data_IF_176706707183
#
_entry.id   IF_176706707183
#
_cell.length_a   1.000
_cell.length_b   1.000
_cell.length_c   1.000
_cell.angle_alpha   90.00
_cell.angle_beta   90.00
_cell.angle_gamma   90.00
#
_symmetry.space_group_name_H-M   'P 1'
#
loop_
_entity.id
_entity.type
_entity.pdbx_description
1 polymer ?
#
# COMPACT_ATOMS: atom_id res chain seq x y z
N UNK A 1 -41.29 14.51 -18.18
CA UNK A 1 -40.38 15.07 -17.05
C UNK A 1 -39.42 15.20 -18.29
N UNK A 2 -38.88 16.67 -18.57
CA UNK A 2 -37.46 17.06 -19.05
C UNK A 2 -36.66 17.05 -18.74
N UNK A 3 -35.49 16.19 -18.43
CA UNK A 3 -34.17 16.64 -17.35
C UNK A 3 -33.75 17.45 -17.86
N UNK A 4 -33.47 18.21 -17.50
CA UNK A 4 -31.95 19.73 -17.80
C UNK A 4 -31.29 19.27 -17.27
N UNK A 5 -30.48 19.48 -18.75
CA UNK A 5 -28.99 18.76 -18.87
C UNK A 5 -27.97 19.84 -18.32
N UNK A 6 -28.03 20.67 -18.48
CA UNK A 6 -27.34 22.15 -18.18
C UNK A 6 -26.91 21.83 -16.12
N UNK A 7 -27.82 21.16 -15.71
CA UNK A 7 -27.97 21.28 -14.48
C UNK A 7 -27.71 19.65 -13.50
N UNK A 8 -26.99 18.89 -14.77
CA UNK A 8 -26.65 17.55 -14.69
C UNK A 8 -25.21 17.33 -14.82
N UNK A 9 -24.96 18.17 -15.78
CA UNK A 9 -23.48 18.09 -15.93
C UNK A 9 -22.77 19.32 -15.03
N UNK A 10 -23.30 20.13 -14.72
CA UNK A 10 -22.95 21.16 -13.14
C UNK A 10 -22.41 20.37 -12.21
N UNK A 11 -24.22 19.18 -11.88
CA UNK A 11 -23.60 18.02 -10.71
C UNK A 11 -22.89 17.25 -10.93
N UNK A 12 -22.37 16.59 -11.81
CA UNK A 12 -21.13 15.79 -12.76
C UNK A 12 -19.65 16.49 -12.05
N UNK A 13 -19.70 17.44 -12.76
CA UNK A 13 -18.69 18.16 -12.65
C UNK A 13 -17.64 18.76 -10.69
N UNK A 14 -18.92 18.87 -10.20
CA UNK A 14 -19.16 19.55 -9.03
C UNK A 14 -18.69 17.89 -8.25
N UNK A 15 -19.24 16.76 -8.11
CA UNK A 15 -19.37 15.87 -7.66
C UNK A 15 -18.06 15.00 -8.15
N UNK A 16 -17.16 15.09 -9.67
CA UNK A 16 -15.99 14.68 -10.02
C UNK A 16 -14.91 15.22 -9.18
N UNK A 17 -14.68 16.64 -9.06
CA UNK A 17 -14.18 17.64 -8.16
C UNK A 17 -13.88 17.19 -6.73
N UNK A 18 -15.49 16.53 -5.91
CA UNK A 18 -15.23 16.16 -4.21
C UNK A 18 -14.72 14.39 -4.57
N UNK A 19 -14.76 14.08 -5.66
CA UNK A 19 -13.92 12.27 -5.72
C UNK A 19 -12.61 12.33 -6.07
N UNK A 20 -11.81 13.49 -6.93
CA UNK A 20 -10.90 13.97 -6.69
C UNK A 20 -9.79 14.24 -6.03
N UNK A 21 -10.54 15.25 -4.93
CA UNK A 21 -10.26 15.73 -3.71
C UNK A 21 -10.02 14.68 -2.77
N UNK A 22 -11.00 14.03 -2.76
CA UNK A 22 -10.83 12.71 -1.46
C UNK A 22 -9.80 11.54 -2.08
N UNK A 23 -9.86 11.22 -3.29
CA UNK A 23 -8.50 10.30 -3.59
C UNK A 23 -7.70 10.15 -2.73
N UNK A 24 -6.61 10.90 -2.44
CA UNK A 24 -5.83 10.42 -1.71
C UNK A 24 -5.67 10.12 -0.26
N UNK A 25 -7.08 10.56 0.12
CA UNK A 25 -7.22 10.04 1.73
C UNK A 25 -7.56 8.71 1.43
N UNK A 26 -8.59 8.45 0.61
CA UNK A 26 -9.07 7.25 0.48
C UNK A 26 -7.48 5.80 0.08
N UNK A 27 -6.85 6.65 -0.95
CA UNK A 27 -5.58 5.96 -0.71
C UNK A 27 -4.66 5.22 -0.50
N UNK A 28 -4.50 6.53 0.75
CA UNK A 28 -3.85 6.13 2.16
C UNK A 28 -4.23 5.23 3.10
N UNK A 29 -5.67 5.60 3.32
CA UNK A 29 -6.69 4.52 3.81
C UNK A 29 -6.15 3.08 3.69
N UNK A 30 -6.57 2.78 2.59
CA UNK A 30 -6.68 1.69 2.39
C UNK A 30 -5.03 0.97 1.97
N UNK A 31 -4.28 1.66 1.63
CA UNK A 31 -2.72 1.35 1.80
C UNK A 31 -2.09 1.29 2.88
N UNK A 32 -2.53 1.83 3.99
CA UNK A 32 -2.72 1.45 5.77
C UNK A 32 -3.13 -0.09 5.94
N UNK A 33 -4.42 -0.34 5.52
CA UNK A 33 -5.14 -1.57 5.70
C UNK A 33 -4.40 -3.08 5.50
N UNK A 34 -3.31 -2.53 3.95
CA UNK A 34 -3.10 -3.28 2.84
C UNK A 34 -1.66 -3.53 4.18
N UNK A 35 -0.64 -2.63 4.52
CA UNK A 35 0.55 -2.96 5.24
C UNK A 35 -0.15 -3.32 6.28
N UNK A 36 -1.06 -3.01 7.17
CA UNK A 36 -1.37 -3.63 8.18
C UNK A 36 -1.34 -5.44 8.25
N UNK A 37 -1.95 -5.51 7.22
CA UNK A 37 -2.56 -7.01 6.66
C UNK A 37 -1.10 -7.43 6.08
N UNK A 38 -0.01 -7.02 5.68
CA UNK A 38 1.15 -7.15 5.30
C UNK A 38 1.83 -7.61 6.35
N UNK A 39 1.88 -6.63 7.11
CA UNK A 39 2.87 -6.73 8.59
C UNK A 39 2.43 -8.10 9.46
N UNK A 40 0.91 -8.23 9.77
CA UNK A 40 -0.07 -9.29 10.13
C UNK A 40 0.56 -10.65 10.04
N UNK A 41 0.81 -10.64 8.94
CA UNK A 41 0.87 -11.96 7.62
C UNK A 41 2.66 -11.82 7.93
N UNK A 42 3.63 -11.61 7.96
CA UNK A 42 4.91 -11.45 8.18
C UNK A 42 5.35 -12.66 9.21
N UNK A 43 5.61 -13.88 8.35
CA UNK A 43 5.68 -15.14 9.51
C UNK A 43 6.98 -15.42 9.78
N UNK A 44 7.45 -13.88 10.20
CA UNK A 44 8.41 -14.42 11.13
C UNK A 44 8.74 -13.15 11.93
N UNK A 45 9.01 -13.22 13.15
CA UNK A 45 9.25 -12.73 14.36
C UNK A 45 10.87 -12.07 14.35
N UNK A 46 11.18 -11.55 12.92
CA UNK A 46 12.17 -10.83 13.06
C UNK A 46 11.78 -9.10 13.01
N UNK A 47 10.73 -8.35 13.74
CA UNK A 47 10.99 -7.15 14.36
C UNK A 47 11.04 -6.58 13.13
N UNK A 48 12.72 -6.65 13.02
CA UNK A 48 13.13 -5.58 11.71
C UNK A 48 12.40 -5.54 10.48
N UNK A 49 11.91 -6.63 10.03
CA UNK A 49 11.37 -6.92 8.86
C UNK A 49 9.57 -5.89 8.78
N UNK A 50 9.09 -6.40 10.01
CA UNK A 50 7.79 -5.21 10.28
C UNK A 50 8.19 -4.35 10.45
N UNK A 51 9.41 -3.66 11.06
CA UNK A 51 9.38 -1.94 11.52
C UNK A 51 10.04 -1.84 9.70
N UNK A 52 10.14 -2.04 8.70
CA UNK A 52 10.75 -1.81 7.63
C UNK A 52 9.69 -1.29 7.17
N UNK A 53 8.26 -2.36 7.07
CA UNK A 53 7.56 -1.68 6.46
C UNK A 53 6.21 -0.50 6.98
N UNK A 54 6.80 -0.67 8.81
CA UNK A 54 6.49 0.83 9.04
C UNK A 54 6.84 1.68 8.56
N UNK A 55 8.26 2.00 8.70
CA UNK A 55 8.99 3.06 7.76
C UNK A 55 8.71 3.10 6.84
N UNK A 56 8.73 2.81 5.76
CA UNK A 56 7.94 2.78 4.34
C UNK A 56 6.76 3.25 4.37
N UNK A 57 5.35 2.85 5.08
CA UNK A 57 4.65 3.55 5.46
C UNK A 57 4.57 4.78 5.76
N UNK A 58 5.48 5.30 6.89
CA UNK A 58 5.57 6.58 7.40
C UNK A 58 6.22 7.89 6.24
N UNK A 59 6.82 6.82 5.36
CA UNK A 59 7.59 7.89 4.27
C UNK A 59 6.37 8.89 3.53
N UNK A 60 5.12 7.88 3.30
CA UNK A 60 4.17 8.50 2.48
C UNK A 60 3.01 8.49 3.28
N UNK A 61 2.97 8.96 4.33
CA UNK A 61 1.79 9.55 5.77
C UNK A 61 1.03 8.13 5.64
N UNK A 62 1.28 7.18 5.40
CA UNK A 62 0.68 5.95 5.68
C UNK A 62 0.58 5.48 7.31
N UNK A 63 0.11 5.81 8.13
CA UNK A 63 0.55 4.94 10.11
C UNK A 63 -0.20 3.40 9.75
N UNK A 64 0.52 2.20 9.77
CA UNK A 64 -0.03 1.07 9.79
C UNK A 64 -0.32 1.05 11.81
N UNK A 65 -0.89 -0.03 11.96
CA UNK A 65 -1.66 0.17 13.69
C UNK A 65 -0.43 -1.13 13.82
N UNK A 66 -0.46 -1.92 12.97
CA UNK A 66 0.89 -3.14 13.56
C UNK A 66 2.14 -2.55 13.84
N UNK A 67 2.70 -1.51 13.61
CA UNK A 67 4.11 -1.18 14.17
C UNK A 67 4.78 -1.65 15.26
N UNK A 68 5.87 -1.97 14.81
CA UNK A 68 6.57 -2.95 15.61
C UNK A 68 7.63 -1.70 16.74
N UNK A 69 8.09 -2.34 17.44
CA UNK A 69 9.07 -1.23 18.80
C UNK A 69 10.68 -1.69 17.68
N UNK A 70 10.72 -2.69 17.09
CA UNK A 70 11.84 -3.19 16.52
C UNK A 70 12.51 -2.08 15.71
N UNK A 71 13.79 -1.52 16.56
CA UNK A 71 14.61 -0.97 15.50
C UNK A 71 15.05 -1.38 13.51
N UNK A 72 14.35 -0.89 12.70
CA UNK A 72 14.52 -0.66 11.57
C UNK A 72 16.02 -0.13 11.36
N UNK A 73 16.61 -0.13 10.43
CA UNK A 73 17.99 0.58 10.10
C UNK A 73 17.45 1.13 8.91
N UNK A 74 17.59 2.75 8.95
CA UNK A 74 17.79 3.43 8.01
C UNK A 74 17.91 2.82 6.30
N UNK A 75 16.41 3.05 5.59
CA UNK A 75 16.57 2.61 3.84
C UNK A 75 16.31 1.22 4.28
N UNK A 76 16.56 0.17 5.77
CA UNK A 76 15.56 -1.19 5.21
C UNK A 76 13.94 -0.88 5.07
N UNK A 77 13.26 0.09 5.21
CA UNK A 77 11.94 0.76 4.40
C UNK A 77 12.25 1.43 3.33
N UNK A 78 11.75 1.64 2.09
CA UNK A 78 11.27 2.81 1.44
C UNK A 78 10.05 2.57 0.70
N UNK A 79 9.40 3.83 1.06
CA UNK A 79 8.11 4.69 0.62
C UNK A 79 8.01 5.60 0.04
N UNK A 80 7.17 5.42 -1.12
CA UNK A 80 7.44 6.72 -2.81
C UNK A 80 5.56 7.07 -2.87
N UNK A 81 5.55 8.11 -2.63
CA UNK A 81 4.01 8.57 -3.23
C UNK A 81 4.28 9.49 -4.69
N UNK A 82 3.74 9.49 -5.74
CA UNK A 82 3.73 9.87 -6.83
C UNK A 82 1.92 10.61 -7.09
N UNK A 83 2.06 11.38 -7.23
CA UNK A 83 0.57 11.90 -7.32
C UNK A 83 0.44 12.97 -8.78
N UNK A 84 -0.65 12.10 -9.70
CA UNK A 84 -0.95 13.33 -10.95
C UNK A 84 -2.33 13.68 -10.47
N UNK A 85 -3.12 14.77 -11.50
CA UNK A 85 -4.37 14.92 -11.28
C UNK A 85 -5.45 13.99 -11.16
N UNK A 86 -4.82 12.74 -12.11
CA UNK A 86 -5.71 11.17 -12.75
C UNK A 86 -5.06 10.52 -11.79
N UNK A 87 -4.18 10.08 -10.96
CA UNK A 87 -3.87 8.78 -10.61
C UNK A 87 -3.25 8.90 -8.69
N UNK A 88 -3.40 8.44 -7.66
CA UNK A 88 -2.54 8.54 -6.66
C UNK A 88 -1.58 6.95 -6.87
N UNK A 89 -0.73 7.03 -6.66
CA UNK A 89 0.41 6.04 -6.51
C UNK A 89 1.25 5.82 -5.30
N UNK A 90 1.16 5.04 -4.19
CA UNK A 90 1.24 4.87 -3.00
C UNK A 90 3.22 3.30 -3.69
N UNK A 91 3.75 3.59 -3.59
CA UNK A 91 4.69 2.62 -3.81
C UNK A 91 5.93 1.96 -2.29
N UNK A 92 5.47 0.90 -2.16
CA UNK A 92 6.35 0.50 -0.72
C UNK A 92 7.34 -0.94 -0.63
N UNK A 93 9.01 -0.41 -0.45
CA UNK A 93 9.65 -1.54 -0.39
C UNK A 93 10.30 -1.80 0.90
N UNK A 94 10.26 -3.25 0.98
CA UNK A 94 11.51 -3.99 2.18
C UNK A 94 12.34 -4.35 1.55
N UNK A 95 13.36 -3.65 1.99
CA UNK A 95 15.24 -3.92 1.80
C UNK A 95 15.63 -5.20 2.74
N UNK A 96 14.88 -5.70 3.65
CA UNK A 96 15.91 -6.44 4.50
C UNK A 96 16.17 -7.33 3.51
N UNK A 97 17.54 -7.87 4.12
CA UNK A 97 18.24 -8.78 3.04
C UNK A 97 17.88 -10.43 3.38
N UNK A 98 16.62 -11.29 3.89
CA UNK A 98 16.40 -11.91 4.52
C UNK A 98 14.76 -11.89 4.05
N UNK A 99 14.41 -11.20 3.37
CA UNK A 99 12.89 -11.51 2.86
C UNK A 99 12.87 -12.22 1.90
N UNK A 100 13.68 -11.88 0.70
CA UNK A 100 14.10 -12.91 -0.01
C UNK A 100 13.71 -14.96 0.08
N UNK A 101 14.76 -15.17 1.39
CA UNK A 101 14.82 -16.48 1.85
C UNK A 101 13.27 -16.52 2.43
N UNK A 102 12.54 -15.76 3.14
CA UNK A 102 11.30 -16.03 3.50
C UNK A 102 10.25 -16.86 2.33
N UNK A 103 10.62 -16.33 1.26
CA UNK A 103 9.93 -17.38 -0.37
C UNK A 103 10.56 -19.20 -0.16
N UNK A 104 12.05 -19.44 0.47
CA UNK A 104 12.26 -20.92 0.32
C UNK A 104 11.69 -21.44 1.69
N UNK A 105 11.19 -21.03 2.84
CA UNK A 105 10.73 -22.11 3.58
C UNK A 105 9.34 -22.60 3.61
N UNK A 106 8.12 -22.22 3.45
CA UNK A 106 7.09 -22.74 2.73
C UNK A 106 6.26 -21.55 1.64
N UNK A 107 5.74 -22.40 0.70
CA UNK A 107 5.20 -21.45 -0.44
C UNK A 107 4.16 -20.68 0.77
N UNK A 108 3.12 -20.63 1.55
CA UNK A 108 2.34 -19.89 2.40
C UNK A 108 3.45 -18.73 2.88
N UNK A 109 5.02 -18.61 3.11
CA UNK A 109 5.30 -17.61 4.17
C UNK A 109 6.40 -16.56 2.68
N UNK A 110 5.93 -16.80 1.09
CA UNK A 110 6.61 -16.35 0.18
C UNK A 110 6.01 -14.90 0.09
N UNK A 111 6.94 -13.59 0.10
CA UNK A 111 6.28 -12.13 0.34
C UNK A 111 5.88 -12.11 -0.73
N UNK A 112 5.54 -12.89 -1.98
CA UNK A 112 4.09 -12.53 -2.72
C UNK A 112 3.26 -12.90 -2.30
N UNK A 113 2.51 -14.33 -1.50
CA UNK A 113 1.88 -14.82 -1.36
C UNK A 113 1.11 -14.14 -0.16
N UNK A 114 1.72 -13.57 0.97
CA UNK A 114 1.74 -12.52 2.08
C UNK A 114 1.06 -11.22 1.08
N UNK A 115 1.66 -10.47 0.58
CA UNK A 115 1.31 -9.28 -0.31
C UNK A 115 0.07 -10.29 -1.10
N UNK A 116 -0.44 -10.87 -1.68
CA UNK A 116 -1.52 -11.45 -2.36
C UNK A 116 -2.49 -11.53 -1.28
N UNK A 117 -2.21 -12.15 -0.13
CA UNK A 117 -3.17 -12.66 0.71
C UNK A 117 -3.72 -11.15 1.54
N UNK A 118 -3.08 -10.21 1.71
CA UNK A 118 -3.49 -9.33 2.24
C UNK A 118 -4.26 -8.24 1.13
N UNK A 119 -3.67 -7.94 0.05
CA UNK A 119 -4.93 -7.52 -1.09
C UNK A 119 -6.05 -8.00 -1.33
N UNK A 120 -6.26 -9.68 -1.27
CA UNK A 120 -7.39 -10.63 -1.45
C UNK A 120 -8.71 -10.51 -0.44
N UNK A 121 -7.91 -9.78 1.01
CA UNK A 121 -8.47 -9.88 1.89
C UNK A 121 -9.00 -8.12 1.82
N UNK A 122 -8.56 -7.77 1.54
CA UNK A 122 -8.75 -5.77 1.62
C UNK A 122 -9.75 -5.62 0.42
N UNK A 123 -9.89 -6.72 -0.30
CA UNK A 123 -11.30 -6.22 -1.61
C UNK A 123 -10.51 -5.01 -2.31
N UNK A 124 -9.01 -4.67 -2.14
CA UNK A 124 -8.63 -3.61 -2.93
C UNK A 124 -8.19 -4.14 -4.49
N UNK A 125 -8.74 -3.89 -5.94
CA UNK A 125 -8.06 -4.27 -6.68
C UNK A 125 -6.72 -3.39 -6.88
N UNK A 126 -5.20 -3.74 -6.67
CA UNK A 126 -4.54 -2.68 -7.15
C UNK A 126 -3.41 -3.83 -7.95
N UNK A 127 -3.02 -2.71 -9.25
CA UNK A 127 -2.58 -3.35 -10.49
C UNK A 127 -0.70 -3.09 -9.87
N UNK A 128 -0.31 -4.40 -10.10
CA UNK A 128 1.73 -4.45 -9.26
C UNK A 128 2.03 -3.98 -10.63
N UNK A 129 3.09 -3.24 -10.77
CA UNK A 129 4.18 -3.46 -11.72
C UNK A 129 5.29 -3.43 -10.46
N UNK A 130 5.90 -5.06 -10.64
CA UNK A 130 7.51 -5.19 -10.07
C UNK A 130 8.47 -4.73 -10.95
N UNK A 131 9.30 -3.73 -10.66
CA UNK A 131 10.15 -3.50 -10.72
C UNK A 131 11.12 -4.47 -10.80
N UNK A 132 11.56 -5.53 -11.71
CA UNK A 132 12.76 -6.38 -11.73
C UNK A 132 13.85 -5.58 -11.08
N UNK A 133 14.36 -6.43 -9.74
CA UNK A 133 15.46 -6.41 -9.34
C UNK A 133 15.73 -8.15 -8.78
N UNK A 134 15.37 -8.65 -10.33
CA UNK A 134 16.73 -9.54 -10.31
C UNK A 134 18.03 -9.89 -11.04
N UNK A 135 18.78 -9.78 -10.09
CA UNK A 135 20.19 -9.92 -10.74
C UNK A 135 20.82 -11.06 -9.99
#
# INVERSE_FOLDING_TARGET
>A
MEVDSSRVEAWLTEWQGRVRARRPVVTREIAGLVLDRVMERNPVDTGRSRAAWGEAGSQVGVSAAASTTAASQAGDGVGQTEEDGQQTRLAFENRVEYTPFLEYGTSRMAARAMVRGALASSGAEVVFQLAGVFK
#
